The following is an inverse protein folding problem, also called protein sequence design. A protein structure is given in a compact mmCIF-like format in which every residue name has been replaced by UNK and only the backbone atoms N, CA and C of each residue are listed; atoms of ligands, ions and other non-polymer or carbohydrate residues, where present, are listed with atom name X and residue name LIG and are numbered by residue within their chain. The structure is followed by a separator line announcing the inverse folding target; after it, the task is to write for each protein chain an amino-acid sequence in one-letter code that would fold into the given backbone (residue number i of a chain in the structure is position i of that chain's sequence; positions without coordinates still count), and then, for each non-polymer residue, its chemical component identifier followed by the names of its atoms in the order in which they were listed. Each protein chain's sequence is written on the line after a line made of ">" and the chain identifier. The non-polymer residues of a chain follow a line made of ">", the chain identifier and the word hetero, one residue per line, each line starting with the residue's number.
data_IF_055822767196
#
_entry.id   IF_055822767196
#
_cell.length_a   1.000
_cell.length_b   1.000
_cell.length_c   1.000
_cell.angle_alpha   90.00
_cell.angle_beta   90.00
_cell.angle_gamma   90.00
#
_symmetry.space_group_name_H-M   'P 1'
#
loop_
_entity.id
_entity.type
_entity.pdbx_description
1 polymer ?
#
# COMPACT_ATOMS: atom_id res chain seq x y z
N UNK A 1 -29.90 17.76 45.56
CA UNK A 1 -29.24 17.49 44.59
C UNK A 1 -29.61 17.75 43.05
N UNK A 2 -28.37 19.11 42.82
CA UNK A 2 -28.94 19.33 41.25
C UNK A 2 -28.15 18.05 40.12
N UNK A 3 -28.89 17.67 39.32
CA UNK A 3 -28.77 17.22 38.12
C UNK A 3 -27.74 18.13 37.17
N UNK A 4 -27.13 17.91 37.28
CA UNK A 4 -25.81 18.57 35.81
C UNK A 4 -26.16 18.20 34.66
N UNK A 5 -26.80 19.11 33.81
CA UNK A 5 -27.12 18.59 32.23
C UNK A 5 -25.97 18.58 31.80
N UNK A 6 -25.95 17.76 30.61
CA UNK A 6 -24.65 17.50 30.14
C UNK A 6 -23.84 18.05 28.92
N UNK A 7 -23.21 18.63 28.96
CA UNK A 7 -22.46 19.78 28.36
C UNK A 7 -22.55 19.27 26.90
N UNK A 8 -23.49 20.38 26.77
CA UNK A 8 -23.70 20.53 25.01
C UNK A 8 -22.67 21.40 24.49
N UNK A 9 -22.04 21.59 24.73
CA UNK A 9 -20.76 22.42 24.19
C UNK A 9 -19.56 21.56 23.52
N UNK A 10 -19.59 20.38 23.61
CA UNK A 10 -18.43 19.26 22.90
C UNK A 10 -18.54 19.12 21.32
N UNK A 11 -20.00 19.27 21.23
CA UNK A 11 -20.36 18.92 19.41
C UNK A 11 -20.95 20.20 18.81
N UNK A 12 -20.51 20.79 18.22
CA UNK A 12 -20.89 22.16 17.26
C UNK A 12 -22.79 21.76 16.90
N UNK A 13 -23.43 22.82 16.94
CA UNK A 13 -24.81 22.72 16.26
C UNK A 13 -25.19 22.49 14.63
N UNK A 14 -25.41 21.77 14.70
CA UNK A 14 -25.78 21.23 13.17
C UNK A 14 -26.68 22.58 12.72
N UNK A 15 -26.17 23.28 11.74
CA UNK A 15 -26.46 24.45 11.27
C UNK A 15 -27.29 23.99 9.95
N UNK A 16 -27.28 22.82 9.16
CA UNK A 16 -28.14 22.92 8.04
C UNK A 16 -27.62 21.32 7.67
N UNK A 17 -28.22 20.49 6.73
CA UNK A 17 -27.82 19.29 6.13
C UNK A 17 -27.76 19.95 4.29
N UNK A 18 -26.82 20.04 3.98
CA UNK A 18 -26.99 20.04 2.22
C UNK A 18 -27.74 19.39 1.74
N UNK A 19 -27.68 19.82 -0.07
CA UNK A 19 -28.08 18.91 -0.84
C UNK A 19 -27.68 17.49 -1.09
N UNK A 20 -26.46 17.46 -0.79
CA UNK A 20 -25.37 16.32 -0.97
C UNK A 20 -25.70 15.51 0.56
N UNK A 21 -25.97 15.76 1.05
CA UNK A 21 -26.22 15.19 2.32
C UNK A 21 -24.83 15.18 3.25
N UNK A 22 -24.15 16.21 3.32
CA UNK A 22 -23.58 16.86 4.36
C UNK A 22 -23.92 17.45 5.56
N UNK A 23 -23.45 17.05 6.66
CA UNK A 23 -23.96 17.31 7.67
C UNK A 23 -23.03 19.12 7.98
N UNK A 24 -23.49 20.18 8.15
CA UNK A 24 -22.79 21.24 8.37
C UNK A 24 -22.82 21.26 9.82
N UNK A 25 -21.06 21.55 10.93
CA UNK A 25 -21.26 22.13 11.75
C UNK A 25 -20.92 23.53 11.76
N UNK A 26 -21.44 24.59 12.97
CA UNK A 26 -20.74 25.48 13.23
C UNK A 26 -19.43 25.10 14.33
N UNK A 27 -18.76 25.49 13.95
CA UNK A 27 -17.66 25.08 15.06
C UNK A 27 -16.45 23.99 14.30
N UNK A 28 -15.43 23.89 14.26
CA UNK A 28 -14.05 23.48 13.69
C UNK A 28 -13.74 21.86 14.11
N UNK A 29 -14.43 21.16 14.07
CA UNK A 29 -14.79 20.12 14.15
C UNK A 29 -14.69 19.00 12.41
N UNK A 30 -13.42 19.17 12.42
CA UNK A 30 -13.08 18.16 10.90
C UNK A 30 -14.01 16.97 10.13
N UNK A 31 -14.42 17.22 9.00
CA UNK A 31 -15.41 16.24 8.31
C UNK A 31 -15.24 15.16 8.62
N UNK A 32 -14.45 14.33 9.40
CA UNK A 32 -13.97 13.00 9.85
C UNK A 32 -14.81 11.99 10.72
N UNK A 33 -15.93 12.83 10.91
CA UNK A 33 -16.97 11.98 12.20
C UNK A 33 -18.17 11.01 11.57
N UNK A 34 -18.13 10.90 10.53
CA UNK A 34 -19.45 11.00 9.87
C UNK A 34 -20.12 9.21 10.32
N UNK A 35 -19.82 8.06 10.40
CA UNK A 35 -20.15 7.02 10.68
C UNK A 35 -20.63 7.13 11.94
N UNK A 36 -19.87 7.67 13.19
CA UNK A 36 -20.06 7.33 14.05
C UNK A 36 -21.21 8.78 14.27
N UNK A 37 -20.84 9.67 13.68
CA UNK A 37 -21.85 11.24 14.45
C UNK A 37 -23.28 10.70 14.17
N UNK A 38 -23.32 10.32 12.95
CA UNK A 38 -24.89 9.89 12.48
C UNK A 38 -25.22 9.20 13.73
N UNK A 39 -24.92 7.38 14.25
CA UNK A 39 -25.34 6.97 15.12
C UNK A 39 -25.45 7.62 16.94
N UNK A 40 -24.80 8.58 17.25
CA UNK A 40 -25.33 9.63 17.91
C UNK A 40 -26.59 10.57 17.77
N UNK A 41 -26.53 11.05 16.74
CA UNK A 41 -27.77 11.83 16.33
C UNK A 41 -29.28 11.85 16.07
N UNK A 42 -28.75 10.54 15.87
CA UNK A 42 -30.04 10.00 14.87
C UNK A 42 -30.73 8.62 16.38
N UNK A 43 -31.05 8.20 16.65
CA UNK A 43 -31.96 6.57 17.19
C UNK A 43 -32.81 5.90 16.34
N UNK A 44 -32.00 4.62 16.81
CA UNK A 44 -32.91 3.54 16.03
C UNK A 44 -34.36 3.38 16.27
N UNK A 45 -34.81 3.84 15.48
CA UNK A 45 -36.12 3.90 15.21
C UNK A 45 -36.90 5.36 14.67
N UNK A 46 -36.13 5.90 14.43
CA UNK A 46 -36.16 7.81 13.84
C UNK A 46 -36.34 6.99 12.58
N UNK A 47 -37.56 7.99 11.47
CA UNK A 47 -37.95 7.67 10.46
C UNK A 47 -36.87 7.84 9.27
N UNK A 48 -35.60 8.65 9.36
CA UNK A 48 -34.27 9.22 8.83
C UNK A 48 -33.63 8.28 8.94
N UNK A 49 -33.24 7.43 10.24
CA UNK A 49 -31.81 7.06 10.92
C UNK A 49 -30.98 5.96 9.48
N UNK A 50 -32.53 4.87 8.80
CA UNK A 50 -31.90 4.03 7.65
C UNK A 50 -31.60 5.00 7.01
N UNK A 51 -31.88 5.69 6.17
CA UNK A 51 -31.86 7.01 4.77
C UNK A 51 -30.34 7.18 5.10
N UNK A 52 -30.01 7.85 6.57
CA UNK A 52 -29.26 8.68 7.03
C UNK A 52 -27.96 7.57 7.06
N UNK A 53 -28.02 6.43 7.38
CA UNK A 53 -26.70 5.73 7.44
C UNK A 53 -26.35 5.20 6.06
N UNK A 54 -27.78 4.39 5.15
CA UNK A 54 -27.50 4.75 3.69
C UNK A 54 -26.90 5.57 3.11
N UNK A 55 -27.18 6.69 3.12
CA UNK A 55 -26.40 8.29 2.06
C UNK A 55 -25.02 7.97 2.93
N UNK A 56 -25.04 7.93 4.25
CA UNK A 56 -23.13 8.08 4.64
C UNK A 56 -22.72 7.11 4.03
N UNK A 57 -23.30 5.58 4.29
CA UNK A 57 -22.22 4.62 3.65
C UNK A 57 -22.22 4.96 2.28
N UNK A 58 -23.18 5.36 1.42
CA UNK A 58 -22.86 5.09 0.10
C UNK A 58 -21.90 6.59 -0.21
N UNK A 59 -21.97 7.62 0.52
CA UNK A 59 -20.86 8.62 0.51
C UNK A 59 -19.70 8.73 0.69
N UNK A 60 -19.39 7.58 1.85
CA UNK A 60 -17.89 7.01 2.22
C UNK A 60 -17.45 6.05 1.32
N UNK A 61 -18.30 5.34 0.51
CA UNK A 61 -18.09 4.05 -0.77
C UNK A 61 -17.77 5.60 -1.95
N UNK A 62 -18.01 6.68 -1.94
CA UNK A 62 -18.11 7.35 -3.21
C UNK A 62 -16.60 8.07 -2.90
N UNK A 63 -16.50 8.34 -1.82
CA UNK A 63 -15.01 9.08 -1.64
C UNK A 63 -14.27 7.95 -1.68
N UNK A 64 -14.46 6.84 -1.35
CA UNK A 64 -13.32 5.61 -1.44
C UNK A 64 -13.33 5.54 -2.91
N UNK A 65 -13.64 5.83 -4.47
CA UNK A 65 -13.47 6.04 -5.97
C UNK A 65 -12.42 7.67 -6.15
N UNK A 66 -12.91 8.41 -5.18
CA UNK A 66 -11.78 9.56 -5.47
C UNK A 66 -10.61 9.71 -4.78
N UNK A 67 -9.43 9.16 -4.79
CA UNK A 67 -8.50 9.27 -3.73
C UNK A 67 -7.59 10.86 -3.62
N UNK A 68 -8.06 11.48 -4.96
CA UNK A 68 -7.68 13.13 -4.88
C UNK A 68 -8.13 14.08 -4.14
N UNK A 69 -8.72 13.12 -3.20
CA UNK A 69 -9.41 14.03 -2.14
C UNK A 69 -8.31 14.84 -1.47
N UNK A 70 -7.07 13.87 -1.11
CA UNK A 70 -6.27 14.06 0.17
C UNK A 70 -6.00 15.14 0.24
N UNK A 71 -6.04 16.10 1.52
CA UNK A 71 -5.59 17.43 1.71
C UNK A 71 -4.33 17.51 2.05
N UNK A 72 -3.49 18.90 1.49
CA UNK A 72 -2.21 18.77 1.82
C UNK A 72 -1.60 18.41 3.33
N UNK A 73 -2.84 18.93 4.56
CA UNK A 73 -2.51 18.53 5.68
C UNK A 73 -2.25 16.81 5.63
N UNK A 74 -3.13 15.99 5.40
CA UNK A 74 -2.99 14.74 5.59
C UNK A 74 -2.11 14.70 4.63
N UNK A 75 -1.68 14.99 3.33
CA UNK A 75 -0.22 14.12 2.92
C UNK A 75 1.13 14.97 3.57
N UNK A 76 1.11 16.15 4.54
CA UNK A 76 2.21 16.43 5.81
C UNK A 76 2.35 15.25 6.41
N UNK A 77 1.28 14.27 6.84
CA UNK A 77 1.30 13.13 8.09
C UNK A 77 2.68 12.02 7.51
N UNK A 78 2.45 11.65 5.89
CA UNK A 78 3.25 11.29 5.12
C UNK A 78 4.79 11.79 4.97
N UNK A 79 5.23 12.81 5.40
CA UNK A 79 6.14 13.80 4.88
C UNK A 79 7.55 13.22 5.27
N UNK A 80 7.61 12.84 6.84
CA UNK A 80 8.76 11.89 7.47
C UNK A 80 9.39 10.73 6.35
N UNK A 81 8.50 9.98 5.40
CA UNK A 81 8.79 8.68 4.84
C UNK A 81 8.89 9.24 3.26
N UNK A 82 8.91 10.86 2.86
CA UNK A 82 9.37 11.21 1.62
C UNK A 82 10.30 10.52 1.44
N UNK A 83 10.65 9.94 0.26
CA UNK A 83 11.95 9.48 -0.48
C UNK A 83 11.89 9.89 -1.72
N UNK A 84 13.38 10.02 -2.54
CA UNK A 84 13.97 9.95 -3.70
C UNK A 84 13.31 9.25 -4.66
N UNK A 85 13.13 9.31 -5.56
CA UNK A 85 12.85 8.45 -6.55
C UNK A 85 13.90 7.54 -7.38
N UNK A 86 14.74 7.87 -7.46
CA UNK A 86 16.40 7.70 -8.25
C UNK A 86 16.81 6.98 -7.01
N UNK A 87 17.57 6.16 -6.71
CA UNK A 87 18.17 5.19 -5.75
C UNK A 87 19.79 6.00 -6.42
N UNK A 88 20.68 5.92 -6.02
CA UNK A 88 22.19 6.31 -5.75
C UNK A 88 22.54 4.68 -6.32
N UNK A 89 23.90 4.54 -7.22
CA UNK A 89 24.92 3.36 -6.84
C UNK A 89 25.23 3.16 -6.12
N UNK A 90 25.16 3.57 -4.59
CA UNK A 90 25.22 3.00 -3.21
C UNK A 90 23.85 2.22 -3.21
N UNK A 91 22.98 2.93 -3.02
CA UNK A 91 21.87 1.66 -2.71
C UNK A 91 22.09 0.50 -3.48
N UNK A 92 22.01 0.58 -4.79
CA UNK A 92 22.22 -0.82 -5.90
C UNK A 92 23.63 -1.64 -5.21
N UNK A 93 24.86 -0.87 -4.93
CA UNK A 93 25.54 -1.87 -4.32
C UNK A 93 25.05 -2.70 -3.17
N UNK A 94 24.58 -1.72 -2.06
CA UNK A 94 23.94 -2.32 -0.76
C UNK A 94 23.09 -3.60 -0.58
N UNK A 95 21.91 -3.41 -2.07
CA UNK A 95 21.01 -4.25 -2.37
C UNK A 95 21.96 -5.45 -2.72
N UNK A 96 22.80 -5.58 -3.81
CA UNK A 96 23.40 -6.57 -4.16
C UNK A 96 23.89 -7.42 -3.31
N UNK A 97 24.89 -6.76 -2.06
CA UNK A 97 25.76 -7.10 -1.32
C UNK A 97 24.81 -8.04 -0.26
N UNK A 98 23.44 -7.22 0.23
CA UNK A 98 22.81 -8.32 0.50
C UNK A 98 22.17 -9.53 -0.45
N UNK A 99 21.55 -9.26 -1.22
CA UNK A 99 21.41 -10.55 -2.33
C UNK A 99 22.08 -11.73 -2.35
N UNK A 100 23.38 -11.13 -2.26
CA UNK A 100 24.57 -12.64 -2.08
C UNK A 100 24.58 -13.29 -1.00
N UNK A 101 24.46 -12.52 0.17
CA UNK A 101 25.31 -12.65 1.28
C UNK A 101 23.90 -13.57 2.37
N UNK A 102 22.08 -13.00 2.07
CA UNK A 102 20.88 -12.95 2.91
C UNK A 102 20.38 -14.36 2.35
N UNK A 103 20.53 -15.50 3.27
CA UNK A 103 19.77 -16.90 3.67
C UNK A 103 18.15 -16.43 4.14
N UNK A 104 17.91 -15.72 4.57
CA UNK A 104 16.75 -15.33 4.98
C UNK A 104 16.38 -14.03 4.75
N UNK A 105 14.93 -13.27 5.01
CA UNK A 105 14.03 -12.12 4.61
C UNK A 105 14.56 -11.10 5.55
N UNK A 106 15.19 -11.33 6.25
CA UNK A 106 15.59 -10.20 7.46
C UNK A 106 16.43 -8.95 7.12
N UNK A 107 17.83 -9.43 6.33
CA UNK A 107 18.91 -8.85 5.86
C UNK A 107 17.70 -8.16 4.63
N UNK A 108 17.11 -8.32 3.90
CA UNK A 108 16.56 -7.79 2.81
C UNK A 108 15.48 -6.95 3.18
N UNK A 109 15.19 -6.54 4.60
CA UNK A 109 14.27 -5.86 5.12
C UNK A 109 15.10 -4.94 5.57
N UNK A 110 15.57 -4.74 5.89
CA UNK A 110 16.69 -3.71 6.60
C UNK A 110 18.02 -2.90 5.76
N UNK A 111 18.17 -3.84 4.35
CA UNK A 111 18.77 -3.24 3.66
C UNK A 111 17.56 -2.14 2.48
N UNK A 112 16.35 -2.95 2.51
CA UNK A 112 15.63 -1.71 1.68
C UNK A 112 14.69 -0.58 3.01
N UNK A 113 14.77 -0.73 4.22
CA UNK A 113 14.39 0.09 5.22
C UNK A 113 15.77 1.41 5.45
N UNK A 114 17.36 1.02 4.63
CA UNK A 114 18.15 1.81 4.52
C UNK A 114 18.33 2.43 3.37
N UNK A 115 17.42 1.49 2.34
CA UNK A 115 17.76 2.52 0.94
C UNK A 115 16.55 2.38 0.30
N UNK A 116 15.37 3.11 1.18
CA UNK A 116 13.62 3.04 0.45
C UNK A 116 13.79 3.42 -1.27
N UNK A 117 14.47 4.05 -1.64
CA UNK A 117 14.93 5.21 -3.30
C UNK A 117 14.49 3.71 -4.18
N UNK A 118 15.37 2.76 -3.99
CA UNK A 118 14.99 1.02 -4.43
C UNK A 118 13.34 0.89 -4.41
N UNK A 119 12.68 0.79 -3.67
CA UNK A 119 11.32 0.53 -3.47
C UNK A 119 10.52 1.77 -4.29
N UNK A 120 10.98 3.01 -4.18
CA UNK A 120 10.28 4.01 -4.92
C UNK A 120 10.40 3.77 -6.18
N UNK A 121 11.84 3.92 -6.75
CA UNK A 121 12.40 3.48 -8.13
C UNK A 121 11.08 2.81 -9.22
N UNK A 122 10.59 1.89 -8.27
CA UNK A 122 9.50 1.10 -9.17
C UNK A 122 8.34 1.44 -8.84
N UNK A 123 7.84 2.09 -8.40
CA UNK A 123 6.12 2.19 -8.20
C UNK A 123 5.98 3.53 -9.20
N UNK A 124 5.08 3.65 -10.03
CA UNK A 124 4.85 4.60 -10.63
C UNK A 124 4.17 5.88 -9.93
N UNK A 125 4.45 7.33 -10.15
CA UNK A 125 4.44 8.67 -9.67
C UNK A 125 4.96 9.56 -9.96
N UNK A 126 4.72 10.81 -9.97
CA UNK A 126 5.48 12.18 -10.53
C UNK A 126 5.26 13.04 -9.53
N UNK A 127 4.53 12.77 -8.16
CA UNK A 127 4.31 13.99 -7.51
C UNK A 127 4.63 13.53 -6.19
N UNK A 128 5.47 12.66 -6.01
CA UNK A 128 5.92 11.87 -4.79
C UNK A 128 5.43 10.71 -4.33
N UNK A 129 6.67 10.11 -3.79
CA UNK A 129 6.28 9.06 -3.46
C UNK A 129 7.24 8.78 -1.79
N UNK A 130 6.18 7.88 -0.92
CA UNK A 130 6.60 7.82 0.76
C UNK A 130 6.33 6.14 0.61
N UNK A 131 7.45 5.69 1.54
CA UNK A 131 7.88 4.15 1.24
C UNK A 131 7.99 4.19 3.27
N UNK A 132 6.76 3.61 3.64
CA UNK A 132 6.66 3.19 5.29
C UNK A 132 6.97 2.26 5.66
N UNK A 133 8.04 1.79 6.55
CA UNK A 133 8.33 0.28 6.85
C UNK A 133 7.57 0.11 8.12
N UNK A 134 7.16 -1.45 8.05
CA UNK A 134 6.61 -2.55 9.67
C UNK A 134 5.18 -1.80 10.16
N UNK A 135 4.58 -1.31 9.08
CA UNK A 135 3.09 -0.72 9.61
C UNK A 135 2.62 -1.90 9.48
N UNK A 136 1.93 -1.46 11.65
CA UNK A 136 0.99 -2.13 11.48
C UNK A 136 -0.62 -1.79 11.22
N UNK A 137 -1.18 -2.96 11.34
CA UNK A 137 -2.53 -3.04 10.63
C UNK A 137 -3.34 -3.62 11.75
N UNK A 138 -3.89 -2.89 12.59
CA UNK A 138 -4.57 -3.43 13.72
C UNK A 138 -3.28 -3.74 14.80
N UNK A 139 -4.49 -5.13 15.64
CA UNK A 139 -2.46 -5.99 16.63
C UNK A 139 -2.32 -6.81 15.90
N UNK A 140 -3.03 -7.32 14.90
CA UNK A 140 -2.42 -8.73 13.88
C UNK A 140 -1.63 -8.77 13.37
N UNK A 141 -1.90 -7.73 12.26
CA UNK A 141 -1.04 -7.88 11.44
C UNK A 141 0.53 -6.56 11.17
N UNK A 142 1.36 -6.93 10.45
CA UNK A 142 2.20 -6.19 10.35
C UNK A 142 2.73 -6.21 8.73
N UNK A 143 2.82 -4.72 8.01
CA UNK A 143 3.56 -4.93 6.69
C UNK A 143 4.41 -4.85 6.54
N UNK A 144 5.29 -5.49 5.50
CA UNK A 144 6.83 -4.63 5.59
C UNK A 144 6.99 -3.49 5.15
N UNK A 145 6.48 -3.23 3.85
CA UNK A 145 6.08 -1.40 3.87
C UNK A 145 5.03 -1.34 3.08
N UNK A 146 4.37 0.15 3.36
CA UNK A 146 3.33 0.32 2.39
C UNK A 146 4.33 1.68 1.98
N UNK A 147 3.78 1.82 0.26
CA UNK A 147 4.26 2.65 -0.28
C UNK A 147 2.99 3.42 -0.96
N UNK A 148 2.85 4.83 -0.81
CA UNK A 148 2.14 5.63 -1.20
C UNK A 148 3.01 6.29 -2.28
N UNK A 149 1.91 6.25 -3.14
CA UNK A 149 2.54 6.97 -4.60
C UNK A 149 1.67 8.05 -5.09
N UNK A 150 1.81 9.68 -5.40
CA UNK A 150 0.68 10.50 -6.05
C UNK A 150 0.88 10.63 -7.56
N UNK A 151 -0.33 10.18 -8.20
CA UNK A 151 0.23 10.21 -9.21
C UNK A 151 -1.45 11.76 -9.98
N UNK A 152 -1.57 11.90 -11.07
CA UNK A 152 -2.67 12.70 -11.63
C UNK A 152 -3.96 12.25 -11.19
N UNK A 153 -4.28 11.05 -10.96
CA UNK A 153 -5.05 10.45 -10.67
C UNK A 153 -5.18 10.29 -9.14
N UNK A 154 -4.56 11.07 -8.41
CA UNK A 154 -4.37 11.12 -6.90
C UNK A 154 -3.48 9.98 -6.19
N UNK A 155 -3.49 9.58 -4.85
CA UNK A 155 -2.64 8.82 -3.48
C UNK A 155 -3.53 7.49 -3.87
N UNK A 156 -2.13 6.72 -4.29
CA UNK A 156 -2.35 5.41 -4.22
C UNK A 156 -1.43 4.62 -3.89
N UNK A 157 -2.19 3.47 -3.34
CA UNK A 157 -1.31 2.41 -1.75
C UNK A 157 -0.88 1.44 -2.73
N UNK A 158 0.15 0.41 -2.08
CA UNK A 158 0.57 -0.24 -2.29
C UNK A 158 1.12 -1.24 -1.01
N UNK A 159 0.55 -2.17 -0.91
CA UNK A 159 0.79 -3.27 0.29
C UNK A 159 2.35 -3.89 0.14
N UNK A 160 3.21 -3.85 0.63
CA UNK A 160 4.66 -4.74 0.02
C UNK A 160 4.65 -5.87 1.39
N UNK A 161 5.17 -7.11 0.26
CA UNK A 161 5.74 -8.01 1.22
C UNK A 161 7.30 -8.78 0.62
N UNK A 162 7.89 -8.96 1.49
CA UNK A 162 8.95 -9.24 1.55
C UNK A 162 8.72 -10.87 1.65
N UNK A 163 10.18 -11.69 0.85
CA UNK A 163 10.14 -13.02 0.81
C UNK A 163 12.02 -13.04 0.87
N UNK A 164 12.45 -14.23 1.14
CA UNK A 164 14.28 -14.69 0.76
C UNK A 164 14.71 -14.00 -0.18
N UNK A 165 15.62 -13.57 -1.04
CA UNK A 165 16.28 -14.07 -2.05
C UNK A 165 16.64 -15.08 -2.58
N UNK A 166 16.70 -16.83 -2.12
CA UNK A 166 16.40 -17.43 -1.88
C UNK A 166 15.27 -18.45 -2.51
N UNK A 167 14.36 -18.21 -1.68
CA UNK A 167 12.99 -18.65 -2.23
C UNK A 167 12.61 -18.91 -3.89
N UNK A 168 11.96 -19.79 -3.92
CA UNK A 168 11.75 -19.80 -5.41
C UNK A 168 10.53 -19.47 -5.80
N UNK A 169 9.90 -18.98 -6.86
CA UNK A 169 8.26 -18.64 -6.81
C UNK A 169 7.87 -20.14 -7.22
N UNK A 170 8.39 -20.85 -7.80
CA UNK A 170 8.26 -22.14 -8.20
C UNK A 170 8.22 -23.22 -7.56
N UNK A 171 7.38 -24.03 -6.74
CA UNK A 171 7.93 -25.90 -6.63
C UNK A 171 8.33 -26.28 -8.01
N UNK A 172 9.94 -26.88 -7.33
CA UNK A 172 10.57 -27.36 -8.71
C UNK A 172 9.99 -28.99 -9.13
N UNK A 173 8.85 -29.69 -8.05
CA UNK A 173 8.13 -30.70 -8.36
C UNK A 173 7.26 -30.94 -9.38
N UNK A 174 6.15 -29.71 -9.14
CA UNK A 174 5.01 -29.67 -10.33
C UNK A 174 4.92 -28.31 -10.78
N UNK A 175 5.96 -27.38 -10.72
CA UNK A 175 6.02 -26.02 -11.44
C UNK A 175 4.72 -25.41 -10.90
N UNK A 176 3.79 -25.33 -9.83
CA UNK A 176 2.89 -24.36 -9.13
C UNK A 176 3.78 -23.14 -8.33
N UNK A 177 2.91 -22.65 -8.01
CA UNK A 177 2.82 -21.74 -6.97
C UNK A 177 4.31 -22.03 -5.38
N UNK A 178 4.95 -21.72 -5.40
CA UNK A 178 5.43 -22.22 -3.95
C UNK A 178 4.52 -22.33 -2.43
N UNK A 179 4.63 -22.95 -1.50
CA UNK A 179 4.33 -22.71 -0.18
C UNK A 179 4.12 -21.28 0.53
N UNK A 180 5.56 -20.45 -0.26
CA UNK A 180 6.42 -19.09 0.51
C UNK A 180 5.26 -18.16 -0.38
N UNK A 181 5.39 -18.09 -1.61
CA UNK A 181 4.49 -17.50 -2.39
C UNK A 181 3.26 -17.62 -2.37
N UNK A 182 2.75 -18.68 -2.05
CA UNK A 182 0.92 -18.82 -1.61
C UNK A 182 1.06 -18.21 0.10
N UNK A 183 1.39 -17.99 0.97
CA UNK A 183 1.20 -17.13 2.09
C UNK A 183 1.64 -15.78 2.01
N UNK A 184 2.36 -15.41 0.92
CA UNK A 184 3.08 -14.04 0.70
C UNK A 184 1.77 -13.76 0.00
N UNK A 185 1.01 -14.34 -0.70
CA UNK A 185 -0.07 -13.82 -1.59
C UNK A 185 -1.21 -13.59 -0.55
N UNK A 186 -1.46 -14.88 0.53
CA UNK A 186 -2.33 -14.64 1.74
C UNK A 186 -2.28 -13.96 2.50
N UNK A 187 -0.84 -13.70 2.96
CA UNK A 187 -0.74 -12.03 3.70
C UNK A 187 -1.60 -10.73 3.38
N UNK A 188 -1.23 -11.08 1.44
CA UNK A 188 -1.53 -9.38 1.21
C UNK A 188 -3.14 -9.41 1.08
N UNK A 189 -3.54 -10.64 1.09
CA UNK A 189 -5.25 -10.80 0.87
C UNK A 189 -5.97 -10.57 2.09
N UNK A 190 -5.50 -11.05 3.37
CA UNK A 190 -6.11 -10.64 4.80
C UNK A 190 -5.53 -9.44 5.19
N UNK A 191 -4.70 -8.51 4.71
CA UNK A 191 -4.55 -7.37 4.86
C UNK A 191 -5.78 -6.34 4.16
N UNK A 192 -5.77 -6.96 3.34
CA UNK A 192 -7.12 -6.18 2.44
C UNK A 192 -8.48 -6.57 2.99
N UNK A 193 -8.83 -7.33 3.63
CA UNK A 193 -9.94 -7.74 4.11
C UNK A 193 -9.83 -7.15 5.71
N UNK A 194 -8.83 -6.79 6.17
CA UNK A 194 -8.50 -6.25 7.70
C UNK A 194 -8.89 -4.96 6.80
N UNK A 195 -8.80 -4.57 5.79
CA UNK A 195 -8.86 -2.77 5.60
C UNK A 195 -10.60 -2.71 4.89
N UNK A 196 -10.93 -3.79 4.34
CA UNK A 196 -12.49 -3.63 4.27
C UNK A 196 -13.53 -3.52 5.36
N UNK A 197 -12.83 -3.77 6.21
CA UNK A 197 -13.75 -3.98 8.09
C UNK A 197 -13.22 -2.62 8.70
N UNK A 198 -11.67 -1.84 8.31
CA UNK A 198 -11.23 -0.82 9.59
C UNK A 198 -10.62 0.59 8.63
N UNK A 199 -11.39 0.21 7.46
CA UNK A 199 -10.77 1.71 6.11
C UNK A 199 -10.90 2.95 6.98
N UNK A 200 -11.77 3.25 7.75
CA UNK A 200 -11.89 4.36 8.55
C UNK A 200 -10.85 4.87 9.09
N UNK A 201 -10.64 3.83 10.42
CA UNK A 201 -9.44 3.85 11.31
C UNK A 201 -7.99 3.60 10.45
N UNK A 202 -7.87 2.94 9.54
CA UNK A 202 -6.23 2.56 8.38
C UNK A 202 -6.42 4.12 7.94
N UNK A 203 -7.01 5.44 7.11
CA UNK A 203 -7.21 6.46 6.52
C UNK A 203 -7.02 7.63 7.68
N UNK A 204 -7.16 7.51 9.14
CA UNK A 204 -6.73 8.60 9.90
C UNK A 204 -4.89 8.04 9.78
N UNK A 205 -4.18 7.40 9.52
CA UNK A 205 -2.78 7.20 9.70
C UNK A 205 -2.36 7.11 7.72
N UNK A 206 -2.90 6.49 7.27
CA UNK A 206 -3.11 6.02 5.80
C UNK A 206 -3.85 7.17 4.66
N UNK A 207 -3.48 7.90 4.75
CA UNK A 207 -4.33 9.09 3.70
C UNK A 207 -4.72 8.39 2.27
N UNK A 208 -6.17 8.54 2.10
CA UNK A 208 -6.43 7.55 0.67
C UNK A 208 -5.97 6.73 0.48
N UNK A 209 -6.12 5.43 1.43
CA UNK A 209 -5.88 3.91 1.09
C UNK A 209 -7.18 3.68 1.36
N UNK A 210 -7.27 2.94 0.03
CA UNK A 210 -8.33 1.84 -0.54
C UNK A 210 -8.38 0.60 0.08
N UNK A 211 -9.59 0.04 -0.05
CA UNK A 211 -9.69 -1.66 0.53
C UNK A 211 -8.83 -2.41 -0.89
N UNK A 212 -8.99 -2.25 -2.28
CA UNK A 212 -7.99 -2.62 -3.04
C UNK A 212 -7.06 -2.26 -3.98
N UNK A 213 -5.94 -1.57 -2.14
CA UNK A 213 -4.87 -1.50 -2.26
C UNK A 213 -4.10 -2.46 -3.13
N UNK A 214 -2.83 -2.08 -4.32
CA UNK A 214 -2.47 -3.08 -4.91
C UNK A 214 -0.74 -3.90 -4.10
N UNK A 215 -0.76 -5.18 -4.28
CA UNK A 215 0.25 -5.79 -3.83
C UNK A 215 1.06 -5.85 -4.68
N UNK A 216 2.15 -6.05 -3.71
CA UNK A 216 3.67 -6.31 -4.61
C UNK A 216 4.31 -6.97 -3.54
N UNK A 217 5.05 -8.63 -4.00
CA UNK A 217 5.80 -9.32 -3.36
C UNK A 217 6.66 -9.05 -4.23
N UNK A 218 8.30 -9.32 -3.38
CA UNK A 218 9.35 -9.06 -3.52
C UNK A 218 10.26 -10.52 -3.18
N UNK A 219 10.61 -11.69 -3.96
CA UNK A 219 11.02 -13.19 -3.32
C UNK A 219 11.71 -13.37 -4.45
N UNK A 220 13.29 -14.25 -4.26
CA UNK A 220 13.72 -15.11 -4.72
C UNK A 220 14.67 -14.16 -6.13
N UNK A 221 15.40 -14.99 -6.54
CA UNK A 221 16.43 -13.97 -7.74
C UNK A 221 15.46 -14.70 -8.64
N UNK A 222 16.01 -14.37 -10.21
CA UNK A 222 15.62 -14.30 -11.06
C UNK A 222 15.14 -16.04 -11.71
N UNK A 223 13.91 -15.49 -12.51
CA UNK A 223 13.30 -16.92 -12.16
C UNK A 223 12.47 -16.72 -13.78
N UNK A 224 13.15 -17.33 -14.77
CA UNK A 224 12.57 -16.33 -16.19
C UNK A 224 11.14 -18.38 -16.99
N UNK A 225 11.32 -18.96 -16.32
CA UNK A 225 10.50 -20.11 -16.36
C UNK A 225 8.87 -19.54 -16.71
N UNK A 226 8.46 -20.34 -18.02
CA UNK A 226 7.20 -20.58 -18.53
C UNK A 226 6.13 -20.46 -17.07
N UNK A 227 6.50 -21.42 -16.14
CA UNK A 227 5.43 -21.18 -14.99
C UNK A 227 5.62 -20.33 -14.40
N UNK A 228 6.80 -19.76 -13.96
CA UNK A 228 6.86 -19.05 -12.67
C UNK A 228 6.35 -16.75 -13.81
N UNK A 229 6.42 -16.89 -15.38
CA UNK A 229 5.61 -15.96 -15.60
C UNK A 229 3.86 -16.01 -15.60
N UNK A 230 3.57 -17.28 -15.93
CA UNK A 230 2.50 -17.57 -16.16
C UNK A 230 1.60 -17.15 -14.44
N UNK A 231 2.53 -17.37 -13.57
CA UNK A 231 2.08 -17.28 -11.98
C UNK A 231 1.71 -15.81 -12.22
N UNK A 232 2.89 -14.85 -12.09
CA UNK A 232 3.42 -13.54 -11.82
C UNK A 232 1.97 -13.02 -12.82
N UNK A 233 1.57 -13.21 -14.09
CA UNK A 233 0.43 -12.73 -15.10
C UNK A 233 -0.19 -13.09 -14.56
N UNK A 234 -1.01 -14.22 -13.77
CA UNK A 234 -2.57 -14.47 -13.16
C UNK A 234 -2.71 -13.82 -11.94
N UNK A 235 -1.65 -13.67 -10.84
CA UNK A 235 -2.22 -12.88 -10.15
C UNK A 235 -1.64 -11.22 -10.15
N UNK A 236 -1.23 -10.63 -11.30
CA UNK A 236 -1.06 -9.29 -11.63
C UNK A 236 -2.33 -9.08 -12.26
N UNK A 237 -2.82 -9.47 -12.46
CA UNK A 237 -3.93 -9.42 -13.25
C UNK A 237 -5.50 -9.73 -12.83
N UNK A 238 -5.52 -10.59 -12.01
CA UNK A 238 -6.79 -11.42 -11.30
C UNK A 238 -7.03 -10.92 -9.62
N UNK A 239 -5.92 -10.88 -9.00
CA UNK A 239 -5.69 -10.54 -7.62
C UNK A 239 -4.98 -9.18 -7.69
N UNK A 240 -4.61 -8.18 -8.71
CA UNK A 240 -3.96 -7.08 -8.45
C UNK A 240 -2.89 -7.22 -7.45
N UNK A 241 -1.65 -8.38 -7.16
CA UNK A 241 -0.53 -8.22 -7.21
C UNK A 241 0.44 -8.72 -8.31
N UNK A 242 1.33 -7.86 -8.09
CA UNK A 242 2.83 -8.06 -8.84
C UNK A 242 3.70 -8.82 -7.48
N UNK A 243 4.06 -9.39 -8.67
CA UNK A 243 5.08 -10.44 -8.33
C UNK A 243 6.26 -10.49 -8.57
N UNK A 244 7.60 -9.80 -7.73
CA UNK A 244 9.24 -9.32 -8.54
C UNK A 244 10.04 -9.79 -8.01
N UNK A 245 11.49 -10.01 -8.68
CA UNK A 245 12.51 -10.69 -7.97
C UNK A 245 12.88 -9.55 -7.45
N UNK A 246 14.12 -10.04 -6.35
CA UNK A 246 15.39 -8.79 -6.01
C UNK A 246 16.39 -8.41 -7.52
N UNK A 247 16.45 -9.48 -8.08
CA UNK A 247 16.85 -8.97 -9.27
C UNK A 247 16.50 -7.95 -10.44
N UNK A 248 15.16 -8.09 -10.46
CA UNK A 248 13.91 -6.80 -11.18
C UNK A 248 14.36 -5.76 -10.58
N UNK A 249 14.49 -5.60 -8.86
CA UNK A 249 14.69 -4.48 -8.33
C UNK A 249 15.87 -3.57 -8.23
N UNK A 250 17.04 -4.66 -8.35
CA UNK A 250 18.24 -4.06 -8.61
C UNK A 250 18.51 -3.50 -10.12
N UNK A 251 18.32 -4.23 -11.21
CA UNK A 251 17.97 -4.12 -12.60
C UNK A 251 17.24 -2.64 -12.47
N UNK A 252 16.25 -2.37 -12.09
CA UNK A 252 15.41 -1.45 -12.35
C UNK A 252 15.98 0.01 -11.55
N UNK A 253 16.61 -0.57 -10.47
CA UNK A 253 17.58 0.62 -9.94
C UNK A 253 18.71 1.26 -10.27
N UNK A 254 18.95 -0.15 -10.98
CA UNK A 254 20.49 0.33 -12.18
C UNK A 254 20.26 1.33 -13.35
N UNK A 255 18.95 1.31 -13.75
CA UNK A 255 18.60 1.89 -15.21
C UNK A 255 19.17 0.91 -16.04
N UNK A 256 18.42 1.74 -17.50
CA UNK A 256 19.08 0.51 -19.06
C UNK A 256 20.11 0.89 -19.19
N UNK A 257 21.22 1.90 -18.81
CA UNK A 257 21.82 2.20 -19.41
C UNK A 257 23.35 1.71 -17.99
N UNK A 258 23.08 1.42 -17.10
CA UNK A 258 24.18 1.00 -15.44
C UNK A 258 24.74 -0.55 -16.00
N UNK A 259 25.68 -0.24 -16.48
CA UNK A 259 26.65 -1.54 -16.03
C UNK A 259 27.35 -1.57 -15.20
N UNK A 260 26.79 -2.19 -13.84
CA UNK A 260 27.87 -2.56 -12.91
C UNK A 260 29.01 -3.47 -13.36
N UNK A 261 30.30 -2.95 -13.89
CA UNK A 261 31.38 -3.93 -14.00
C UNK A 261 31.02 -5.54 -12.99
N UNK A 262 31.18 -6.79 -13.57
CA UNK A 262 30.78 -8.17 -13.19
C UNK A 262 29.48 -8.04 -12.24
N UNK A 263 28.56 -6.98 -12.47
CA UNK A 263 27.09 -8.02 -12.42
C UNK A 263 26.27 -8.38 -13.54
N UNK A 264 26.81 -8.08 -14.58
CA UNK A 264 26.06 -8.80 -15.96
C UNK A 264 27.20 -9.94 -16.48
N UNK A 265 27.91 -9.92 -15.83
CA UNK A 265 28.79 -11.08 -17.06
C UNK A 265 28.65 -12.71 -16.72
N UNK A 266 27.46 -12.91 -16.09
CA UNK A 266 26.30 -14.39 -16.30
C UNK A 266 25.59 -14.11 -17.57
N UNK A 267 26.50 -14.69 -18.62
CA UNK A 267 25.81 -14.99 -19.95
C UNK A 267 24.75 -14.19 -20.43
N UNK A 268 24.87 -12.85 -20.91
CA UNK A 268 24.04 -13.20 -21.84
C UNK A 268 24.42 -13.74 -23.26
N UNK A 269 23.70 -15.01 -22.94
CA UNK A 269 23.41 -16.18 -24.12
C UNK A 269 23.04 -15.19 -25.53
N UNK A 270 23.21 -14.39 -26.63
CA UNK A 270 22.68 -14.50 -27.33
C UNK A 270 21.06 -13.98 -27.36
N UNK A 271 20.24 -13.47 -27.21
CA UNK A 271 19.40 -13.30 -27.55
C UNK A 271 19.24 -11.89 -28.75
N UNK A 272 19.56 -12.24 -29.81
CA UNK A 272 19.70 -11.86 -31.22
C UNK A 272 17.86 -11.11 -31.32
N UNK A 273 18.33 -9.57 -31.44
CA UNK A 273 17.87 -8.72 -32.40
C UNK A 273 16.42 -9.71 -33.54
N UNK A 274 15.30 -9.17 -33.42
CA UNK A 274 14.31 -9.24 -33.92
C UNK A 274 13.29 -8.75 -33.31
N UNK A 275 13.07 -7.53 -33.62
CA UNK A 275 11.68 -6.86 -33.56
C UNK A 275 11.90 -5.19 -33.62
#
# INVERSE_FOLDING_TARGET
>A
MKRRKPDEDRYGQISSISLSGRLNFRGGLGRRAWPHTVKHLTKPGDADHGDLLAKAREEATAEDRHPERVTNRELALLDRWKVPRRPSMVDCRALHEAMDNATEERPMQVVLENHPALLANVIAGHHGIWVRPQVRLGDRYVSDFLIASRTSAGLRWHLVELESPTERLTNPGNQRASPTLRHAIDQIQDWREWLKVNLLSARALLPGITVDARGLIIMGREDVTDSAREIRDRHSVNDRIEIRTYDWLLRAGLGADSTLPGLLDTETGDLDRDW
#
